data_IF_917695082690
#
_entry.id   IF_917695082690
#
_cell.length_a   1.000
_cell.length_b   1.000
_cell.length_c   1.000
_cell.angle_alpha   90.00
_cell.angle_beta   90.00
_cell.angle_gamma   90.00
#
_symmetry.space_group_name_H-M   'P 1'
#
loop_
_entity.id
_entity.type
_entity.pdbx_description
1 polymer ?
#
# COMPACT_ATOMS: atom_id res chain seq x y z
N UNK A 1 13.58 7.48 5.27
CA UNK A 1 14.15 6.45 6.03
C UNK A 1 13.52 5.92 6.79
N UNK A 2 13.40 4.23 6.73
CA UNK A 2 12.66 3.42 7.45
C UNK A 2 13.76 3.50 9.08
N UNK A 3 12.50 3.75 10.24
CA UNK A 3 13.50 3.59 11.18
C UNK A 3 14.00 2.33 11.58
N UNK A 4 14.61 1.49 12.27
CA UNK A 4 14.70 0.42 12.19
C UNK A 4 15.62 0.44 14.01
N UNK A 5 15.28 -0.31 14.60
CA UNK A 5 16.11 -0.69 15.81
C UNK A 5 16.83 -2.22 16.06
N UNK A 6 18.02 -2.44 16.76
CA UNK A 6 18.48 -3.69 16.79
C UNK A 6 18.16 -4.05 18.41
N UNK A 7 17.75 -4.96 18.14
CA UNK A 7 17.65 -6.21 19.98
C UNK A 7 18.86 -7.52 19.49
N UNK A 8 19.62 -7.04 20.85
CA UNK A 8 20.49 -8.23 20.60
C UNK A 8 21.11 -8.43 22.19
N UNK A 9 21.56 -9.71 22.24
CA UNK A 9 22.00 -10.03 23.48
C UNK A 9 23.56 -9.99 23.65
N UNK A 10 24.02 -10.11 22.50
CA UNK A 10 25.89 -9.91 22.40
C UNK A 10 26.27 -8.68 23.51
N UNK A 11 25.66 -7.64 23.89
CA UNK A 11 26.02 -6.24 23.82
C UNK A 11 26.37 -5.11 22.91
N UNK A 12 27.17 -4.46 23.04
CA UNK A 12 26.97 -3.24 22.05
C UNK A 12 28.03 -3.16 21.10
N UNK A 13 29.65 -4.06 21.18
CA UNK A 13 30.11 -4.37 20.19
C UNK A 13 29.21 -5.06 18.97
N UNK A 14 28.60 -5.79 19.14
CA UNK A 14 28.20 -7.21 18.02
C UNK A 14 26.86 -6.36 17.89
N UNK A 15 26.12 -5.56 18.94
CA UNK A 15 25.13 -4.71 17.59
C UNK A 15 25.35 -3.85 16.86
N UNK A 16 26.67 -2.91 16.98
CA UNK A 16 27.90 -2.29 16.51
C UNK A 16 27.94 -2.97 14.89
N UNK A 17 28.67 -3.68 14.99
CA UNK A 17 28.91 -4.70 13.77
C UNK A 17 28.04 -5.30 12.91
N UNK A 18 26.25 -5.00 13.65
CA UNK A 18 25.14 -5.67 13.13
C UNK A 18 24.69 -4.24 12.01
N UNK A 19 24.93 -3.07 12.70
CA UNK A 19 24.59 -2.25 12.22
C UNK A 19 25.23 -1.92 10.95
N UNK A 20 26.48 -1.72 11.06
CA UNK A 20 27.69 -1.69 9.92
C UNK A 20 27.48 -2.28 8.59
N UNK A 21 26.78 -3.77 8.71
CA UNK A 21 27.01 -4.43 7.93
C UNK A 21 24.92 -3.66 7.05
N UNK A 22 24.32 -3.67 8.31
CA UNK A 22 23.04 -3.39 8.01
C UNK A 22 23.20 -2.02 6.74
N UNK A 23 23.63 -0.99 7.30
CA UNK A 23 23.78 0.29 6.77
C UNK A 23 24.75 0.64 5.20
N UNK A 24 25.70 -0.46 5.65
CA UNK A 24 26.79 -0.91 4.45
C UNK A 24 25.50 -1.55 3.15
N UNK A 25 24.65 -1.98 3.45
CA UNK A 25 23.83 -2.63 2.55
C UNK A 25 22.40 -2.35 2.17
N UNK A 26 22.08 -1.69 2.69
CA UNK A 26 20.90 -0.98 2.45
C UNK A 26 21.24 0.79 3.16
N UNK A 27 20.42 1.49 1.57
CA UNK A 27 20.66 2.72 1.79
C UNK A 27 19.66 3.44 2.79
N UNK A 28 18.13 3.03 2.52
CA UNK A 28 16.96 3.53 2.72
C UNK A 28 16.85 3.32 4.76
N UNK A 29 17.53 2.79 5.19
CA UNK A 29 17.65 2.34 6.44
C UNK A 29 18.15 3.57 7.74
N UNK A 30 17.85 3.90 8.53
CA UNK A 30 17.78 4.34 9.47
C UNK A 30 17.68 3.72 11.37
N UNK A 31 19.23 3.52 11.85
CA UNK A 31 19.26 3.01 12.78
C UNK A 31 19.00 4.04 13.96
N UNK A 32 17.92 3.58 14.52
CA UNK A 32 17.16 4.91 16.02
C UNK A 32 17.53 4.23 16.70
N UNK A 33 18.07 2.75 17.36
CA UNK A 33 18.50 2.51 18.62
C UNK A 33 19.28 1.13 18.75
N UNK A 34 19.58 0.70 19.49
CA UNK A 34 20.11 -0.77 19.98
C UNK A 34 19.85 -0.83 21.37
N UNK A 35 19.51 -1.95 21.40
CA UNK A 35 19.06 -2.31 23.12
C UNK A 35 19.57 -3.64 23.17
N UNK A 36 19.57 -4.10 24.24
CA UNK A 36 19.35 -5.57 24.87
C UNK A 36 18.05 -5.81 24.75
N UNK A 37 17.71 -7.37 25.29
CA UNK A 37 16.30 -7.49 25.32
C UNK A 37 15.52 -7.35 26.53
N UNK A 38 16.17 -7.00 27.66
CA UNK A 38 16.17 -6.64 29.06
C UNK A 38 15.78 -4.89 28.95
N UNK A 39 16.64 -4.09 28.05
CA UNK A 39 16.29 -2.61 28.10
C UNK A 39 15.23 -2.25 26.85
N UNK A 40 15.17 -2.99 25.75
CA UNK A 40 13.75 -3.81 24.71
C UNK A 40 12.59 -3.63 25.57
N UNK A 41 12.59 -4.24 26.39
CA UNK A 41 11.52 -5.14 27.06
C UNK A 41 11.11 -3.72 28.20
N UNK A 42 11.59 -2.94 28.73
CA UNK A 42 11.30 -1.63 29.46
C UNK A 42 10.49 -0.05 28.40
N UNK A 43 11.29 -0.40 27.17
CA UNK A 43 10.35 0.61 26.23
C UNK A 43 8.67 0.44 26.42
N UNK A 44 8.85 1.50 26.74
CA UNK A 44 6.81 1.90 26.85
C UNK A 44 6.51 1.83 25.14
N UNK A 45 6.78 2.70 24.24
CA UNK A 45 6.88 2.88 22.52
C UNK A 45 7.84 2.98 21.96
N UNK A 46 8.42 1.63 21.56
CA UNK A 46 9.82 2.15 20.27
C UNK A 46 9.56 2.92 19.32
N UNK A 47 10.04 4.33 18.97
CA UNK A 47 9.93 5.00 17.61
C UNK A 47 10.86 3.99 17.02
N UNK A 48 10.26 3.24 15.92
CA UNK A 48 10.41 2.57 15.11
C UNK A 48 9.63 1.78 14.27
N UNK A 49 10.10 1.72 12.61
CA UNK A 49 9.22 0.78 11.71
C UNK A 49 9.35 -0.56 11.63
N UNK A 50 10.62 -1.02 12.33
CA UNK A 50 10.37 -2.54 12.33
C UNK A 50 11.75 -3.06 13.43
N UNK A 51 11.50 -4.21 14.16
CA UNK A 51 12.77 -4.39 15.05
C UNK A 51 13.77 -5.79 14.22
N UNK A 52 14.86 -5.35 14.36
CA UNK A 52 16.01 -6.97 14.05
C UNK A 52 16.28 -6.98 14.76
N UNK A 53 16.24 -8.37 15.54
CA UNK A 53 16.93 -9.17 16.56
C UNK A 53 17.51 -10.71 16.12
N UNK A 54 18.54 -10.76 16.78
CA UNK A 54 19.32 -12.12 17.50
C UNK A 54 18.09 -12.81 18.33
N UNK A 55 17.48 -12.30 19.24
CA UNK A 55 16.66 -12.39 20.67
C UNK A 55 15.13 -12.96 19.98
N UNK A 56 14.33 -13.87 20.98
CA UNK A 56 12.97 -13.84 20.65
C UNK A 56 12.28 -13.29 21.45
N UNK A 57 11.58 -11.72 20.50
CA UNK A 57 10.35 -10.94 20.92
C UNK A 57 9.31 -11.97 21.06
N UNK A 58 8.61 -10.89 22.23
CA UNK A 58 7.31 -12.04 22.64
C UNK A 58 6.28 -10.41 22.89
N UNK A 59 5.26 -10.19 22.12
CA UNK A 59 4.15 -8.75 22.70
C UNK A 59 5.02 -7.93 21.66
N UNK A 60 5.07 -7.68 20.49
CA UNK A 60 5.17 -6.69 19.56
C UNK A 60 4.19 -6.58 18.60
N UNK A 61 3.18 -5.70 17.71
CA UNK A 61 2.59 -5.79 16.85
C UNK A 61 3.19 -4.92 15.94
N UNK A 62 5.01 -4.67 15.70
CA UNK A 62 5.94 -4.44 15.05
C UNK A 62 6.38 -5.52 13.96
N UNK A 63 6.41 -5.00 12.95
CA UNK A 63 7.14 -6.26 12.35
C UNK A 63 8.92 -6.37 12.92
N UNK A 64 8.99 -7.70 13.00
CA UNK A 64 10.00 -8.39 13.52
C UNK A 64 10.96 -9.61 12.40
N UNK A 65 12.21 -8.95 12.30
CA UNK A 65 13.17 -9.58 11.67
C UNK A 65 13.97 -10.25 12.30
N UNK A 66 14.30 -11.42 12.59
CA UNK A 66 14.73 -12.77 13.29
C UNK A 66 16.14 -12.55 12.47
N UNK A 67 17.62 -12.18 12.76
CA UNK A 67 18.49 -12.43 12.10
C UNK A 67 20.00 -13.47 13.14
N UNK A 68 20.97 -13.92 12.36
CA UNK A 68 22.08 -14.35 13.03
C UNK A 68 23.04 -13.39 13.92
N UNK A 69 23.65 -14.03 14.50
CA UNK A 69 25.22 -12.99 14.66
C UNK A 69 25.68 -12.56 13.90
N UNK A 70 26.10 -13.51 12.65
CA UNK A 70 26.85 -13.54 11.19
C UNK A 70 26.22 -12.63 10.28
N UNK A 71 24.96 -12.74 10.20
CA UNK A 71 24.45 -11.83 9.36
C UNK A 71 24.34 -12.01 7.74
N UNK A 72 24.52 -13.34 7.27
CA UNK A 72 24.58 -13.60 6.13
C UNK A 72 23.78 -12.85 4.87
N UNK A 73 24.49 -12.51 3.51
CA UNK A 73 23.63 -11.33 2.86
C UNK A 73 21.88 -12.00 2.54
N UNK A 74 21.73 -13.80 2.51
CA UNK A 74 20.30 -13.97 2.81
C UNK A 74 19.34 -13.27 3.39
N UNK A 75 19.94 -12.99 5.43
CA UNK A 75 19.39 -12.18 6.12
C UNK A 75 19.11 -10.78 5.80
N UNK A 76 20.38 -10.17 5.55
CA UNK A 76 20.12 -8.89 4.74
C UNK A 76 19.17 -8.70 3.90
N UNK A 77 19.00 -9.50 3.04
CA UNK A 77 17.62 -9.49 1.91
C UNK A 77 16.57 -9.64 2.09
N UNK A 78 16.32 -10.51 3.63
CA UNK A 78 15.18 -10.17 3.99
C UNK A 78 14.66 -8.94 4.99
N UNK A 79 15.80 -8.66 5.69
CA UNK A 79 15.33 -7.03 5.80
C UNK A 79 15.03 -6.15 4.59
N UNK A 80 15.71 -6.16 4.37
CA UNK A 80 16.04 -5.12 2.56
C UNK A 80 13.77 -5.53 2.53
N UNK A 81 13.32 -6.92 2.17
CA UNK A 81 12.46 -7.04 1.79
C UNK A 81 11.11 -6.60 2.61
N UNK A 82 11.60 -6.45 3.75
CA UNK A 82 10.39 -6.29 4.96
C UNK A 82 10.61 -4.51 5.12
N UNK A 83 11.96 -4.32 4.62
CA UNK A 83 12.12 -2.42 4.86
C UNK A 83 10.72 -1.74 3.52
N UNK A 84 11.40 -3.05 2.37
CA UNK A 84 10.02 -2.30 1.27
C UNK A 84 9.11 -2.60 1.28
N UNK A 85 7.99 -3.41 1.91
CA UNK A 85 6.89 -3.87 2.50
C UNK A 85 6.61 -2.57 3.38
N UNK A 86 7.21 -2.18 4.33
CA UNK A 86 6.96 -1.16 5.24
C UNK A 86 6.53 0.33 4.10
N UNK A 87 7.63 0.61 2.98
CA UNK A 87 7.48 1.38 2.57
C UNK A 87 6.39 1.91 1.60
N UNK A 88 5.87 0.93 1.06
CA UNK A 88 4.69 0.33 0.00
C UNK A 88 3.30 0.44 0.59
N UNK A 89 3.60 -0.27 2.13
CA UNK A 89 2.26 0.19 2.99
C UNK A 89 1.92 1.52 2.73
N UNK A 90 3.15 2.33 3.64
CA UNK A 90 2.98 3.68 3.84
C UNK A 90 2.72 4.65 2.77
N UNK A 91 3.26 3.93 1.36
CA UNK A 91 2.42 4.66 0.03
C UNK A 91 1.25 4.76 0.15
N UNK A 92 0.58 3.46 0.19
CA UNK A 92 -0.71 2.87 -0.09
C UNK A 92 -1.44 3.78 1.01
N UNK A 93 -1.43 3.89 2.20
CA UNK A 93 -1.98 4.95 3.31
C UNK A 93 -2.09 6.06 3.11
N UNK A 94 -1.13 6.42 2.57
CA UNK A 94 -0.71 8.22 2.30
C UNK A 94 -1.98 8.23 1.00
N UNK A 95 -2.02 7.06 -0.18
CA UNK A 95 -3.14 7.38 -1.51
C UNK A 95 -4.49 7.06 -0.86
N UNK A 96 -4.73 6.49 0.09
CA UNK A 96 -6.21 6.26 0.20
C UNK A 96 -6.70 7.45 1.24
N UNK A 97 -5.80 8.15 1.99
CA UNK A 97 -6.30 8.93 2.41
C UNK A 97 -6.22 10.20 1.75
N UNK A 98 -5.59 10.25 0.94
CA UNK A 98 -5.65 11.58 0.21
C UNK A 98 -6.30 11.12 -1.49
N UNK A 99 -7.58 10.07 -1.18
CA UNK A 99 -8.39 9.33 -2.85
C UNK A 99 -9.16 10.42 -3.08
N UNK A 100 -9.31 10.44 -4.13
CA UNK A 100 -10.80 11.19 -4.86
C UNK A 100 -11.66 10.61 -4.82
N UNK A 101 -12.91 10.73 -4.10
CA UNK A 101 -14.15 10.04 -3.30
C UNK A 101 -14.94 10.68 -4.23
N UNK A 102 -16.18 9.72 -5.43
CA UNK A 102 -16.97 10.03 -6.08
C UNK A 102 -18.06 8.69 -5.78
N UNK A 103 -19.25 9.70 -5.91
CA UNK A 103 -20.61 8.81 -5.93
C UNK A 103 -20.99 9.07 -7.37
N UNK A 104 -21.11 7.84 -7.90
CA UNK A 104 -21.52 7.51 -9.44
C UNK A 104 -22.95 6.80 -9.43
N UNK A 105 -23.68 7.49 -10.43
CA UNK A 105 -24.58 7.05 -11.16
C UNK A 105 -24.98 6.74 -12.37
N UNK A 106 -23.89 6.16 -13.24
CA UNK A 106 -23.39 5.76 -14.46
C UNK A 106 -24.30 4.41 -14.37
N UNK A 107 -24.27 4.20 -16.22
CA UNK A 107 -25.25 3.41 -16.45
C UNK A 107 -24.43 1.82 -16.71
N UNK A 108 -23.20 2.49 -17.44
CA UNK A 108 -22.27 1.18 -17.90
C UNK A 108 -20.69 1.67 -17.39
N UNK A 109 -19.74 0.81 -17.25
CA UNK A 109 -18.35 0.89 -17.21
C UNK A 109 -17.43 1.88 -17.94
N UNK A 110 -18.46 2.12 -19.13
CA UNK A 110 -17.26 2.99 -20.31
C UNK A 110 -17.57 4.50 -19.29
N UNK A 111 -18.82 4.81 -19.00
CA UNK A 111 -19.33 6.09 -18.40
C UNK A 111 -18.61 6.10 -16.98
N UNK A 112 -18.57 4.99 -16.09
CA UNK A 112 -17.99 5.26 -14.81
C UNK A 112 -16.24 5.23 -15.07
N UNK A 113 -15.87 4.63 -16.00
CA UNK A 113 -14.15 5.03 -15.73
C UNK A 113 -14.07 6.33 -16.57
N UNK A 114 -14.69 6.89 -17.58
CA UNK A 114 -14.74 8.58 -17.79
C UNK A 114 -14.90 9.14 -16.23
N UNK A 115 -16.26 9.10 -15.96
CA UNK A 115 -16.01 9.70 -14.62
C UNK A 115 -14.94 9.88 -13.78
N UNK A 116 -14.49 8.42 -13.12
CA UNK A 116 -13.14 8.34 -12.61
C UNK A 116 -12.14 8.95 -13.43
N UNK A 117 -11.45 9.16 -14.46
CA UNK A 117 -10.67 9.91 -15.09
C UNK A 117 -10.74 11.62 -15.07
N UNK A 118 -11.77 11.73 -15.31
CA UNK A 118 -12.28 13.65 -15.35
C UNK A 118 -11.62 13.86 -14.14
N UNK A 119 -11.47 13.63 -12.95
CA UNK A 119 -10.74 14.93 -12.26
C UNK A 119 -9.46 14.41 -11.84
N UNK A 120 -8.78 13.34 -12.58
CA UNK A 120 -7.42 13.18 -12.92
C UNK A 120 -6.95 14.18 -14.00
N UNK A 121 -7.53 14.47 -15.02
CA UNK A 121 -7.14 15.49 -16.28
C UNK A 121 -7.73 16.34 -16.23
N UNK A 122 -8.32 17.29 -14.85
CA UNK A 122 -8.68 18.38 -14.43
C UNK A 122 -8.17 19.01 -13.56
N UNK A 123 -7.09 17.93 -12.79
CA UNK A 123 -5.82 18.71 -12.20
C UNK A 123 -4.57 18.37 -12.60
N UNK A 124 -4.24 17.82 -13.97
CA UNK A 124 -3.26 17.41 -14.51
C UNK A 124 -2.39 16.79 -13.97
N UNK A 125 -2.89 15.76 -13.21
CA UNK A 125 -2.85 14.20 -12.74
C UNK A 125 -2.38 13.53 -13.79
N UNK A 126 -3.12 13.20 -15.04
CA UNK A 126 -2.95 12.41 -16.40
C UNK A 126 -2.75 13.13 -17.55
N UNK A 127 -2.19 12.73 -18.73
CA UNK A 127 -2.60 13.24 -20.32
C UNK A 127 -3.97 12.87 -20.23
N UNK A 128 -4.57 13.59 -21.44
CA UNK A 128 -5.87 13.61 -22.16
C UNK A 128 -5.92 12.00 -22.52
N UNK A 129 -5.10 11.36 -22.97
CA UNK A 129 -4.75 10.17 -23.65
C UNK A 129 -5.32 8.82 -22.78
N UNK A 130 -4.66 8.69 -21.27
CA UNK A 130 -4.50 8.31 -20.41
C UNK A 130 -6.44 7.60 -20.25
N UNK A 131 -7.80 8.00 -20.43
CA UNK A 131 -9.13 7.80 -20.37
C UNK A 131 -8.82 6.65 -21.80
N UNK A 132 -8.54 6.86 -22.65
CA UNK A 132 -8.24 5.76 -23.65
C UNK A 132 -7.65 4.69 -23.34
N UNK A 133 -6.13 4.50 -22.96
CA UNK A 133 -5.79 3.78 -22.65
C UNK A 133 -6.47 2.39 -21.26
N UNK A 134 -7.29 3.50 -20.26
CA UNK A 134 -7.96 2.36 -19.54
C UNK A 134 -9.01 1.33 -20.25
N UNK A 135 -9.78 2.30 -20.92
CA UNK A 135 -10.96 1.32 -21.57
C UNK A 135 -10.62 0.23 -22.61
N UNK A 136 -8.70 0.57 -23.25
CA UNK A 136 -8.39 -0.22 -24.63
C UNK A 136 -7.81 -1.63 -23.05
N UNK A 137 -7.65 -1.24 -21.63
CA UNK A 137 -7.34 -2.17 -21.04
C UNK A 137 -8.52 -2.76 -20.17
N UNK A 138 -9.48 -2.65 -20.14
CA UNK A 138 -10.49 -2.83 -19.77
C UNK A 138 -11.56 -4.38 -20.97
N UNK A 139 -11.30 -3.66 -22.17
CA UNK A 139 -11.66 -4.29 -23.34
C UNK A 139 -10.92 -5.53 -23.31
N UNK A 140 -9.45 -5.51 -23.17
CA UNK A 140 -8.49 -7.04 -23.12
C UNK A 140 -8.97 -8.08 -22.14
N UNK A 141 -8.87 -7.49 -20.95
CA UNK A 141 -9.71 -8.21 -20.01
C UNK A 141 -9.92 -7.70 -18.46
N UNK A 142 -10.62 -7.86 -18.22
CA UNK A 142 -11.87 -7.06 -16.61
C UNK A 142 -11.09 -7.03 -15.24
N UNK A 143 -11.28 -5.87 -15.26
CA UNK A 143 -10.30 -5.85 -13.77
C UNK A 143 -11.18 -5.64 -12.86
N UNK A 144 -12.74 -6.40 -12.90
CA UNK A 144 -13.47 -6.59 -11.98
C UNK A 144 -12.87 -7.95 -10.38
N UNK A 145 -13.22 -7.83 -9.58
CA UNK A 145 -13.10 -8.72 -8.20
C UNK A 145 -14.20 -8.95 -7.68
N UNK A 146 -15.03 -9.74 -7.69
CA UNK A 146 -16.62 -9.75 -7.39
C UNK A 146 -17.41 -8.47 -7.45
N UNK A 147 -17.04 -7.94 -5.95
CA UNK A 147 -18.04 -6.48 -6.21
C UNK A 147 -17.01 -4.96 -6.11
N UNK A 148 -16.18 -5.28 -6.52
CA UNK A 148 -14.87 -4.11 -6.87
C UNK A 148 -14.57 -4.56 -7.95
N UNK A 149 -13.95 -3.04 -8.90
CA UNK A 149 -13.15 -3.25 -9.87
C UNK A 149 -11.90 -2.22 -9.62
N UNK A 150 -10.89 -2.45 -10.67
CA UNK A 150 -9.63 -1.72 -10.62
C UNK A 150 -9.31 -1.67 -11.68
N UNK A 151 -9.89 -0.97 -12.45
CA UNK A 151 -9.77 -0.17 -13.92
C UNK A 151 -7.99 0.41 -13.69
N UNK A 152 -7.27 0.25 -14.76
CA UNK A 152 -5.83 1.38 -14.75
C UNK A 152 -4.99 1.40 -16.15
N UNK A 153 -5.05 2.46 -16.10
CA UNK A 153 -4.22 2.91 -18.00
C UNK A 153 -2.80 2.88 -18.06
N UNK A 154 -2.10 3.63 -19.08
CA UNK A 154 -1.20 3.13 -19.15
C UNK A 154 0.39 4.38 -17.88
N UNK A 155 1.05 3.88 -16.90
CA UNK A 155 1.89 4.73 -16.70
C UNK A 155 2.61 5.69 -16.80
N UNK A 156 2.81 5.94 -18.44
CA UNK A 156 3.58 6.82 -19.24
C UNK A 156 2.95 8.09 -19.19
N UNK A 157 1.73 7.60 -19.39
CA UNK A 157 0.75 8.96 -19.18
C UNK A 157 0.28 9.98 -17.74
N UNK A 158 0.65 9.45 -16.83
CA UNK A 158 0.50 9.58 -15.32
C UNK A 158 1.48 10.60 -15.12
N UNK A 159 1.35 11.97 -14.84
CA UNK A 159 2.58 12.56 -14.40
C UNK A 159 2.39 12.58 -12.97
N UNK A 160 1.23 12.51 -12.24
CA UNK A 160 1.25 12.30 -10.27
C UNK A 160 0.59 11.21 -10.00
N UNK A 161 1.24 10.56 -9.27
CA UNK A 161 0.27 8.90 -8.66
C UNK A 161 -0.65 9.63 -7.89
N UNK A 162 -2.14 8.98 -7.95
CA UNK A 162 -3.37 9.53 -7.00
C UNK A 162 -4.13 7.96 -7.55
N UNK A 163 -4.95 8.34 -6.59
CA UNK A 163 -5.79 6.82 -6.38
C UNK A 163 -7.62 7.67 -6.51
N UNK A 164 -8.54 7.22 -7.03
CA UNK A 164 -9.85 7.45 -7.56
C UNK A 164 -10.57 6.56 -6.66
N UNK A 165 -11.35 6.84 -5.92
CA UNK A 165 -12.42 5.70 -5.63
C UNK A 165 -13.45 5.49 -6.03
N UNK A 166 -14.33 5.60 -6.81
CA UNK A 166 -16.06 5.17 -7.29
C UNK A 166 -16.90 4.41 -6.07
N UNK A 167 -17.51 5.30 -5.91
CA UNK A 167 -19.14 4.87 -4.69
C UNK A 167 -19.85 4.30 -5.76
N UNK A 168 -20.54 3.69 -6.42
CA UNK A 168 -21.50 3.27 -6.73
C UNK A 168 -22.81 3.48 -6.03
N UNK A 169 -24.01 4.45 -6.42
CA UNK A 169 -25.26 4.48 -5.51
C UNK A 169 -25.90 2.86 -5.97
N UNK A 170 -26.12 2.46 -7.58
CA UNK A 170 -26.40 1.30 -7.82
C UNK A 170 -25.30 0.21 -8.30
N UNK A 171 -25.31 -0.99 -7.39
CA UNK A 171 -24.65 -1.83 -8.64
C UNK A 171 -24.47 -1.77 -9.96
N UNK A 172 -23.15 -1.49 -10.81
CA UNK A 172 -22.91 -1.56 -11.78
C UNK A 172 -22.23 -2.81 -12.65
N UNK A 173 -23.27 -3.04 -13.86
CA UNK A 173 -22.75 -4.27 -14.51
C UNK A 173 -21.61 -3.87 -14.97
N UNK A 174 -19.84 -4.62 -14.92
CA UNK A 174 -19.00 -4.45 -15.25
C UNK A 174 -18.40 -5.54 -15.63
N UNK A 175 -18.55 -5.66 -16.63
CA UNK A 175 -18.41 -7.49 -17.95
C UNK A 175 -19.42 -8.26 -17.10
N UNK A 176 -18.79 -9.51 -16.28
CA UNK A 176 -20.02 -10.01 -16.20
C UNK A 176 -20.38 -9.84 -14.46
N UNK A 177 -19.51 -8.97 -13.41
CA UNK A 177 -19.41 -8.95 -12.48
C UNK A 177 -20.40 -7.53 -12.03
N UNK A 178 -20.94 -7.65 -10.70
CA UNK A 178 -22.09 -6.08 -10.14
C UNK A 178 -20.92 -5.87 -9.31
N UNK A 179 -20.25 -4.95 -9.72
CA UNK A 179 -19.48 -3.92 -8.60
C UNK A 179 -20.06 -2.86 -7.86
N UNK A 180 -20.16 -2.45 -6.18
CA UNK A 180 -20.30 -1.46 -5.95
C UNK A 180 -19.38 -0.82 -5.85
N UNK A 181 -17.89 -0.85 -5.46
CA UNK A 181 -16.87 0.26 -5.50
C UNK A 181 -15.91 -0.21 -6.77
N UNK A 182 -15.02 0.45 -7.17
CA UNK A 182 -14.14 0.77 -8.13
C UNK A 182 -12.96 1.59 -7.85
N UNK A 183 -11.97 1.15 -7.75
CA UNK A 183 -10.41 1.69 -7.45
C UNK A 183 -9.83 2.01 -8.55
N UNK A 184 -9.74 3.51 -9.36
CA UNK A 184 -8.39 3.49 -10.34
C UNK A 184 -7.00 4.03 -9.80
N UNK A 185 -6.42 3.15 -9.96
CA UNK A 185 -4.61 3.32 -9.31
C UNK A 185 -3.99 4.23 -10.40
N UNK A 186 -4.29 5.18 -10.90
CA UNK A 186 -2.97 5.98 -11.50
C UNK A 186 -1.62 6.50 -11.15
N UNK A 187 -0.24 5.30 -11.46
CA UNK A 187 0.39 5.11 -10.81
C UNK A 187 1.35 6.12 -12.00
N UNK A 188 2.57 6.78 -12.05
CA UNK A 188 3.19 7.39 -12.87
C UNK A 188 4.32 6.09 -12.89
N UNK A 189 4.58 5.79 -14.29
CA UNK A 189 6.28 5.47 -14.65
C UNK A 189 7.32 5.34 -13.32
N UNK A 190 7.62 6.63 -13.05
CA UNK A 190 8.51 7.17 -11.87
C UNK A 190 8.40 6.12 -10.46
N UNK A 191 7.34 6.22 -10.49
CA UNK A 191 7.01 5.60 -8.64
C UNK A 191 7.02 4.10 -9.14
N UNK A 192 6.83 3.53 -10.48
CA UNK A 192 6.78 2.38 -10.60
C UNK A 192 8.33 1.64 -10.94
N UNK A 193 9.20 2.68 -11.14
CA UNK A 193 11.00 2.36 -10.96
C UNK A 193 10.67 2.06 -9.61
N UNK A 194 10.87 3.28 -9.20
CA UNK A 194 10.90 3.03 -7.78
C UNK A 194 10.59 2.13 -6.81
N UNK A 195 9.13 2.32 -7.03
CA UNK A 195 8.60 0.76 -6.19
C UNK A 195 7.65 -0.02 -6.93
N UNK A 196 8.20 -1.11 -7.77
CA UNK A 196 8.15 -1.87 -9.08
C UNK A 196 6.64 -2.95 -8.09
N UNK A 197 6.65 -3.28 -6.70
CA UNK A 197 5.50 -4.08 -6.11
C UNK A 197 4.25 -3.39 -6.09
N UNK A 198 4.26 -1.72 -6.41
CA UNK A 198 3.20 -1.07 -5.75
C UNK A 198 1.87 -1.18 -5.64
N UNK A 199 1.66 -1.58 -6.97
CA UNK A 199 0.13 -2.08 -7.48
C UNK A 199 -0.24 -3.22 -7.73
N UNK A 200 0.65 -4.31 -7.68
CA UNK A 200 0.69 -5.56 -7.19
C UNK A 200 0.39 -5.66 -5.76
N UNK A 201 0.75 -5.44 -4.74
CA UNK A 201 0.66 -5.06 -3.17
C UNK A 201 -0.85 -4.60 -2.72
N UNK A 202 -1.07 -3.64 -3.87
CA UNK A 202 -2.93 -3.03 -3.58
C UNK A 202 -3.60 -3.64 -4.51
N UNK A 203 -3.01 -4.64 -4.97
CA UNK A 203 -4.05 -5.25 -6.60
C UNK A 203 -4.13 -6.72 -5.18
N UNK A 204 -3.14 -7.43 -4.31
CA UNK A 204 -3.14 -8.62 -3.44
C UNK A 204 -4.25 -8.10 -2.40
N UNK A 205 -3.90 -6.72 -1.26
CA UNK A 205 -4.41 -6.04 -0.33
C UNK A 205 -6.12 -6.18 -0.77
N UNK A 206 -6.86 -5.83 -1.89
CA UNK A 206 -8.16 -5.83 -2.43
C UNK A 206 -8.51 -7.34 -2.97
N UNK A 207 -8.06 -8.08 -3.22
CA UNK A 207 -8.42 -9.63 -3.43
C UNK A 207 -8.46 -10.59 -2.42
N UNK A 208 -8.00 -10.01 -1.06
CA UNK A 208 -8.07 -10.71 -0.23
C UNK A 208 -9.78 -10.53 -0.12
N UNK A 209 -10.53 -12.03 0.12
CA UNK A 209 -12.09 -11.78 0.23
C UNK A 209 -12.61 -11.39 1.95
N UNK A 210 -11.28 -11.18 3.09
CA UNK A 210 -12.08 -10.68 4.07
C UNK A 210 -12.40 -9.15 4.18
N UNK A 211 -10.97 -8.27 3.01
CA UNK A 211 -10.79 -6.99 2.68
C UNK A 211 -12.21 -6.84 2.19
N UNK A 212 -12.64 -7.51 0.69
CA UNK A 212 -13.35 -7.29 -0.51
C UNK A 212 -14.98 -6.69 0.70
N UNK A 213 -15.34 -7.83 1.62
CA UNK A 213 -16.12 -8.13 2.26
C UNK A 213 -16.67 -6.54 3.13
N UNK A 214 -15.60 -6.54 3.91
CA UNK A 214 -15.64 -5.26 4.73
C UNK A 214 -15.66 -4.00 4.06
N UNK A 215 -14.84 -3.91 2.55
CA UNK A 215 -16.15 -2.82 1.73
C UNK A 215 -16.56 -2.54 1.57
N UNK A 216 -17.23 -3.78 1.18
CA UNK A 216 -18.84 -4.21 0.56
C UNK A 216 -19.62 -3.78 1.49
N UNK A 217 -19.53 -3.66 2.83
CA UNK A 217 -20.04 -3.98 4.06
C UNK A 217 -19.83 -2.29 4.34
N UNK A 218 -19.16 -1.28 3.97
CA UNK A 218 -18.60 0.08 4.47
C UNK A 218 -19.55 0.46 3.77
N UNK A 219 -19.00 0.28 1.93
CA UNK A 219 -19.99 0.57 0.86
C UNK A 219 -21.72 0.38 1.02
N UNK A 220 -22.30 -0.36 1.92
CA UNK A 220 -23.60 -0.38 1.84
C UNK A 220 -24.18 0.54 3.13
N UNK A 221 -23.70 1.35 3.45
CA UNK A 221 -23.91 2.24 4.65
C UNK A 221 -24.10 3.46 4.27
N UNK A 222 -25.11 3.95 4.29
CA UNK A 222 -26.19 5.30 3.92
C UNK A 222 -24.95 6.41 5.03
N UNK A 223 -25.20 7.18 3.36
CA UNK A 223 -24.82 8.96 4.51
C UNK A 223 -23.27 8.97 4.96
N UNK A 224 -22.44 8.04 4.66
CA UNK A 224 -21.06 7.87 4.85
C UNK A 224 -20.24 9.17 4.51
N UNK A 225 -19.75 10.05 5.26
CA UNK A 225 -19.19 11.05 4.62
C UNK A 225 -18.08 10.99 4.00
N UNK A 226 -17.43 11.08 3.13
CA UNK A 226 -16.41 10.95 2.28
C UNK A 226 -14.75 10.62 3.53
N UNK A 227 -14.70 11.62 4.10
CA UNK A 227 -13.79 11.98 5.24
C UNK A 227 -13.45 10.47 5.83
N UNK A 228 -15.09 10.37 6.29
CA UNK A 228 -14.96 9.07 7.59
C UNK A 228 -14.79 7.62 6.34
N UNK A 229 -15.29 7.77 5.32
CA UNK A 229 -15.22 6.69 4.60
C UNK A 229 -13.59 6.55 4.08
N UNK A 230 -12.92 7.60 4.09
CA UNK A 230 -11.39 7.35 3.61
C UNK A 230 -10.69 6.90 4.56
N UNK A 231 -11.12 7.09 5.72
CA UNK A 231 -10.23 6.62 7.41
C UNK A 231 -11.14 5.01 8.22
N UNK A 232 -11.86 5.16 7.47
CA UNK A 232 -12.64 3.62 7.41
C UNK A 232 -11.78 2.73 6.33
N UNK A 233 -11.98 3.22 5.07
CA UNK A 233 -10.90 2.33 3.95
C UNK A 233 -9.72 2.02 4.50
N UNK A 234 -9.13 3.13 4.66
CA UNK A 234 -8.07 3.18 5.46
C UNK A 234 -7.78 1.97 6.02
N UNK A 235 -8.43 1.51 7.18
CA UNK A 235 -8.26 0.50 8.51
C UNK A 235 -8.65 -0.46 8.09
N UNK A 236 -9.73 -0.82 6.94
CA UNK A 236 -10.01 -1.90 5.92
C UNK A 236 -8.22 -2.54 5.47
N UNK A 237 -8.12 -1.34 4.60
CA UNK A 237 -6.67 -2.12 4.24
C UNK A 237 -5.02 -2.26 4.65
N UNK A 238 -5.29 -1.94 5.71
CA UNK A 238 -4.17 -1.92 6.47
C UNK A 238 -3.81 -3.74 7.34
#
# INVERSE_FOLDING_TARGET
>A
KTKIIIVCHFGAAAAQIIRSKIERKLSNVGITGMYSLQEFSQLEAPECDCIVTTERIIKTELPVVYISMALPGREIKIIGECIREIQINRLLEMNILEAIILHLDEKDMPAAVEAMVRPLMEEDYVEEEYLQTVLDREKISSTSLCHIALPHGNPALVHSTRLVVARMNQPLLWDDSRIQCAFLFAVSSEMLKEKPMLFNTFYRILANPDVEENIRKLQAEENVPDEVFRQRLFQILR
#
